data_IF_453545718615
#
_entry.id   IF_453545718615
#
_cell.length_a   1.000
_cell.length_b   1.000
_cell.length_c   1.000
_cell.angle_alpha   90.00
_cell.angle_beta   90.00
_cell.angle_gamma   90.00
#
_symmetry.space_group_name_H-M   'P 1'
#
loop_
_entity.id
_entity.type
_entity.pdbx_description
1 polymer ?
#
# COMPACT_ATOMS: atom_id res chain seq x y z
N UNK A 1 11.50 -16.57 -1.21
CA UNK A 1 10.30 -15.39 -1.43
C UNK A 1 10.98 -14.15 -0.87
N UNK A 2 10.79 -12.67 -1.60
CA UNK A 2 11.13 -11.65 -1.17
C UNK A 2 9.75 -10.68 -0.72
N UNK A 3 9.41 -10.21 -0.16
CA UNK A 3 8.52 -9.86 0.57
C UNK A 3 9.22 -7.31 0.45
N UNK A 4 8.33 -7.04 -0.21
CA UNK A 4 9.10 -5.74 -0.73
C UNK A 4 7.30 -4.83 0.21
N UNK A 5 7.92 -3.81 1.34
CA UNK A 5 6.78 -3.54 1.66
C UNK A 5 6.85 -1.42 0.88
N UNK A 6 5.93 -1.58 -0.64
CA UNK A 6 6.25 -0.18 -1.10
C UNK A 6 4.98 0.63 -0.62
N UNK A 7 5.10 1.86 -0.59
CA UNK A 7 4.38 3.22 0.16
C UNK A 7 5.32 4.07 -0.53
N UNK A 8 3.62 4.72 -0.71
CA UNK A 8 3.88 6.62 -1.09
C UNK A 8 3.09 7.27 -0.07
N UNK A 9 4.37 8.17 0.68
CA UNK A 9 3.81 8.33 1.95
C UNK A 9 4.42 10.20 2.42
N UNK A 10 3.69 11.42 1.87
CA UNK A 10 3.92 12.55 2.03
C UNK A 10 4.08 13.35 3.37
N UNK A 11 2.97 12.45 3.81
CA UNK A 11 3.16 12.89 5.75
C UNK A 11 3.08 11.67 6.26
N UNK A 12 3.38 10.76 6.36
CA UNK A 12 3.80 9.62 7.43
C UNK A 12 2.70 8.85 7.46
N UNK A 13 1.50 9.12 7.09
CA UNK A 13 0.08 8.54 7.44
C UNK A 13 -0.03 7.46 6.97
N UNK A 14 0.04 7.01 5.62
CA UNK A 14 0.70 6.56 4.88
C UNK A 14 1.37 4.83 4.77
N UNK A 15 2.59 5.81 5.31
CA UNK A 15 3.76 4.95 5.51
C UNK A 15 3.61 4.27 7.02
N UNK A 16 2.85 5.15 7.65
CA UNK A 16 2.28 4.15 9.44
C UNK A 16 1.91 3.31 9.35
N UNK A 17 0.36 3.06 8.68
CA UNK A 17 -0.51 2.24 8.01
C UNK A 17 0.27 0.75 7.30
N UNK A 18 0.98 1.02 6.28
CA UNK A 18 1.82 0.20 5.56
C UNK A 18 2.97 -0.65 6.42
N UNK A 19 3.61 -0.04 7.84
CA UNK A 19 4.10 -0.33 8.45
C UNK A 19 3.83 -1.75 9.17
N UNK A 20 2.45 -1.08 9.47
CA UNK A 20 1.72 -1.97 10.53
C UNK A 20 1.24 -3.18 10.41
N UNK A 21 1.01 -3.00 8.76
CA UNK A 21 0.03 -4.35 7.79
C UNK A 21 1.40 -4.74 7.46
N UNK A 22 2.29 -4.82 7.34
CA UNK A 22 3.97 -5.63 7.07
C UNK A 22 4.00 -6.44 8.45
N UNK A 23 4.53 -5.38 9.38
CA UNK A 23 4.76 -6.06 10.69
C UNK A 23 3.35 -7.53 10.94
N UNK A 24 2.31 -7.27 10.32
CA UNK A 24 1.30 -8.46 10.44
C UNK A 24 1.43 -9.03 9.66
N UNK A 25 2.12 -9.36 8.94
CA UNK A 25 2.63 -10.40 7.60
C UNK A 25 3.45 -11.33 8.46
N UNK A 26 4.33 -10.45 9.79
CA UNK A 26 5.48 -11.16 9.97
C UNK A 26 6.54 -11.47 9.26
N UNK A 27 6.47 -10.68 7.96
CA UNK A 27 8.15 -11.13 7.33
C UNK A 27 8.88 -10.46 7.13
N UNK A 28 10.08 -10.59 7.16
CA UNK A 28 11.15 -9.37 6.96
C UNK A 28 10.73 -8.30 5.40
N UNK A 29 10.61 -7.36 5.56
CA UNK A 29 10.37 -6.81 4.80
C UNK A 29 11.50 -5.39 4.06
N UNK A 30 11.35 -5.71 2.89
CA UNK A 30 12.58 -4.69 1.93
C UNK A 30 11.61 -3.27 1.70
N UNK A 31 12.30 -2.32 1.84
CA UNK A 31 11.09 -0.59 1.89
C UNK A 31 11.54 -0.45 0.96
N UNK A 32 10.26 0.46 -0.16
CA UNK A 32 10.45 1.12 -0.90
C UNK A 32 9.79 2.50 -0.85
N UNK A 33 10.78 3.47 -0.14
CA UNK A 33 9.42 4.65 -0.38
C UNK A 33 9.50 5.32 -1.96
N UNK A 34 8.77 5.53 -1.74
CA UNK A 34 8.36 5.97 -3.39
C UNK A 34 9.06 6.96 -3.11
N UNK A 35 8.94 8.22 -2.42
CA UNK A 35 9.27 9.70 -2.22
C UNK A 35 11.03 9.78 -2.33
N UNK A 36 11.00 8.88 -0.98
CA UNK A 36 12.83 9.42 -0.94
C UNK A 36 13.63 8.52 -1.89
N UNK A 37 13.39 7.37 -2.78
CA UNK A 37 14.08 6.26 -3.49
C UNK A 37 12.99 5.75 -4.71
N UNK A 38 12.86 6.97 -5.45
CA UNK A 38 11.59 6.38 -6.37
C UNK A 38 12.01 5.53 -7.33
N UNK A 39 13.72 6.03 -8.32
CA UNK A 39 14.62 4.69 -8.44
C UNK A 39 14.84 3.69 -7.82
N UNK A 40 14.73 3.08 -6.97
CA UNK A 40 14.80 1.59 -6.19
C UNK A 40 13.55 0.79 -6.70
N UNK A 41 12.55 1.39 -6.65
CA UNK A 41 11.25 0.90 -7.43
C UNK A 41 12.03 -0.05 -8.84
N UNK A 42 12.74 0.87 -9.67
CA UNK A 42 12.48 0.33 -11.34
C UNK A 42 14.07 -0.75 -11.08
N UNK A 43 14.81 -0.72 -9.74
CA UNK A 43 15.51 -1.59 -10.00
C UNK A 43 15.41 -3.16 -9.52
N UNK A 44 14.03 -3.04 -9.10
CA UNK A 44 13.97 -4.47 -8.34
C UNK A 44 13.57 -5.73 -9.62
N UNK A 45 14.08 -6.32 -9.58
CA UNK A 45 13.23 -7.44 -10.44
C UNK A 45 12.34 -8.21 -9.55
N UNK A 46 10.88 -7.73 -9.88
CA UNK A 46 10.09 -8.60 -9.33
C UNK A 46 9.24 -10.05 -9.93
N UNK A 47 9.74 -11.19 -8.82
CA UNK A 47 9.43 -12.60 -9.37
C UNK A 47 7.94 -12.97 -9.29
N UNK A 48 7.54 -13.94 -9.65
CA UNK A 48 6.24 -14.92 -9.23
C UNK A 48 6.39 -14.95 -7.86
N UNK A 49 7.30 -15.80 -6.86
CA UNK A 49 7.36 -15.75 -5.93
C UNK A 49 7.23 -15.08 -4.74
N UNK A 50 7.71 -13.64 -5.27
CA UNK A 50 7.60 -12.34 -4.39
C UNK A 50 6.24 -12.14 -4.38
N UNK A 51 5.91 -11.31 -2.57
CA UNK A 51 4.83 -10.81 -2.40
C UNK A 51 5.13 -9.45 -2.26
N UNK A 52 4.43 -8.39 -2.47
CA UNK A 52 4.42 -6.67 -2.62
C UNK A 52 3.52 -5.98 -1.63
N UNK A 53 3.87 -5.50 -0.81
CA UNK A 53 2.85 -4.70 -0.18
C UNK A 53 2.70 -3.55 -0.78
N UNK A 54 1.61 -2.73 -1.00
CA UNK A 54 1.72 -1.60 -1.80
C UNK A 54 0.49 -0.54 -1.47
N UNK A 55 1.42 0.45 -1.02
CA UNK A 55 0.31 1.33 0.18
C UNK A 55 0.37 3.14 -0.81
N UNK A 56 -0.61 3.36 -0.70
CA UNK A 56 -0.83 4.95 -1.34
C UNK A 56 -2.15 5.70 -0.56
N UNK A 57 -1.89 6.97 -0.94
CA UNK A 57 -3.22 8.08 -0.21
C UNK A 57 -4.07 7.66 -1.20
N UNK A 58 -5.32 8.16 -0.72
CA UNK A 58 -6.23 8.55 -1.30
C UNK A 58 -6.75 10.13 -1.65
N UNK A 59 -6.06 10.80 -2.96
CA UNK A 59 -6.61 12.36 -2.85
C UNK A 59 -7.50 12.51 -4.33
N UNK A 60 -8.82 13.09 -3.75
CA UNK A 60 -10.07 13.12 -4.13
C UNK A 60 -10.43 11.62 -4.85
N UNK A 61 -10.32 11.21 -4.04
CA UNK A 61 -10.87 9.93 -4.60
C UNK A 61 -9.83 9.10 -5.69
N UNK A 62 -8.73 9.53 -5.55
CA UNK A 62 -8.08 9.23 -6.81
C UNK A 62 -6.42 8.93 -6.38
N UNK A 63 -5.80 8.00 -6.89
CA UNK A 63 -4.46 7.44 -6.50
C UNK A 63 -3.73 8.49 -7.10
N UNK A 64 -2.29 9.15 -6.36
CA UNK A 64 -1.39 10.34 -7.06
C UNK A 64 -1.19 9.47 -7.90
N UNK A 65 -1.04 10.49 -9.01
CA UNK A 65 -0.71 10.45 -10.92
C UNK A 65 0.83 9.66 -10.57
N UNK A 66 1.61 10.92 -10.01
CA UNK A 66 3.32 9.75 -9.75
C UNK A 66 2.87 8.51 -9.73
N UNK A 67 2.33 8.12 -8.69
CA UNK A 67 2.39 6.60 -8.68
C UNK A 67 2.41 5.91 -9.58
N UNK A 68 1.03 6.13 -10.46
CA UNK A 68 0.29 5.40 -11.91
C UNK A 68 1.50 6.06 -12.35
N UNK A 69 2.19 6.49 -12.56
CA UNK A 69 3.19 6.98 -13.65
C UNK A 69 4.71 5.75 -13.17
N UNK A 70 5.36 5.96 -12.19
CA UNK A 70 6.33 4.86 -11.81
C UNK A 70 5.80 3.38 -11.81
N UNK A 71 4.63 2.74 -11.40
CA UNK A 71 3.98 1.54 -11.90
C UNK A 71 4.09 1.07 -13.32
N UNK A 72 3.22 2.11 -14.15
CA UNK A 72 3.35 1.75 -15.45
C UNK A 72 4.96 1.32 -16.04
N UNK A 73 6.08 2.18 -15.94
CA UNK A 73 7.64 1.57 -15.99
C UNK A 73 7.60 -0.08 -15.20
N UNK A 74 7.08 -0.12 -14.60
CA UNK A 74 7.38 -1.65 -13.88
C UNK A 74 6.99 -2.84 -14.60
N UNK A 75 7.34 -3.73 -14.47
CA UNK A 75 7.18 -4.88 -15.03
C UNK A 75 7.26 -6.06 -14.37
N UNK A 76 6.00 -6.76 -13.74
CA UNK A 76 5.49 -7.51 -12.67
C UNK A 76 5.57 -9.29 -13.46
N UNK A 77 6.14 -10.25 -12.76
CA UNK A 77 5.40 -11.69 -13.61
C UNK A 77 4.90 -12.59 -12.60
N UNK A 78 3.77 -11.83 -12.69
CA UNK A 78 2.54 -12.76 -11.41
C UNK A 78 2.96 -12.38 -10.19
N UNK A 79 4.00 -11.47 -9.67
CA UNK A 79 4.14 -11.33 -8.22
C UNK A 79 2.87 -10.93 -7.72
N UNK A 80 2.55 -11.22 -6.35
CA UNK A 80 1.44 -11.42 -5.74
C UNK A 80 1.31 -10.20 -5.09
N UNK A 81 0.44 -9.10 -4.78
CA UNK A 81 0.41 -8.07 -4.14
C UNK A 81 -0.70 -7.35 -3.56
N UNK A 82 -0.86 -7.42 -1.86
CA UNK A 82 -1.47 -6.92 -1.72
C UNK A 82 -1.88 -4.92 -0.98
N UNK A 83 -2.75 -4.58 -1.45
CA UNK A 83 -3.12 -3.64 -1.57
C UNK A 83 -3.87 -2.80 -0.67
N UNK A 84 -3.30 -1.96 -0.33
CA UNK A 84 -4.04 -0.17 0.98
C UNK A 84 -4.03 0.73 0.19
N UNK A 85 -5.37 1.36 0.51
CA UNK A 85 -5.29 2.59 -0.07
C UNK A 85 -5.73 3.21 1.74
N UNK A 86 -5.35 4.61 1.59
CA UNK A 86 -5.31 5.73 3.02
C UNK A 86 -5.98 6.78 3.07
N UNK A 87 -6.79 6.58 3.58
CA UNK A 87 -7.71 7.75 3.62
C UNK A 87 -7.20 8.29 5.07
N UNK A 88 -7.70 10.18 4.56
CA UNK A 88 -7.65 10.84 5.66
C UNK A 88 -8.76 11.05 6.49
N UNK A 89 -9.63 10.60 6.47
CA UNK A 89 -11.29 10.62 6.87
C UNK A 89 -11.90 9.60 6.16
N UNK A 90 -12.42 9.85 5.67
CA UNK A 90 -13.47 9.30 4.71
C UNK A 90 -13.18 8.69 3.52
N UNK A 91 -14.08 7.62 3.38
CA UNK A 91 -13.69 7.00 2.38
C UNK A 91 -14.84 6.67 1.57
N UNK A 92 -14.94 6.82 -0.02
CA UNK A 92 -15.84 6.71 -0.57
C UNK A 92 -15.67 6.85 -1.90
N UNK A 93 -14.75 5.95 -2.78
CA UNK A 93 -14.66 6.35 -3.94
C UNK A 93 -13.49 5.11 -4.72
N UNK A 94 -13.13 4.83 -5.40
CA UNK A 94 -12.41 3.91 -6.10
C UNK A 94 -10.99 4.01 -6.29
N UNK A 95 -10.55 4.27 -5.48
CA UNK A 95 -8.84 4.76 -5.41
C UNK A 95 -8.31 3.16 -5.25
N UNK A 96 -8.82 1.95 -4.68
CA UNK A 96 -8.44 0.72 -4.34
C UNK A 96 -8.45 0.18 -5.42
N UNK A 97 -10.03 0.13 -6.18
CA UNK A 97 -10.36 -0.14 -7.68
C UNK A 97 -8.97 0.25 -8.62
N UNK A 98 -8.99 1.29 -8.29
CA UNK A 98 -8.11 2.09 -9.47
C UNK A 98 -6.41 1.38 -9.13
N UNK A 99 -6.04 1.09 -8.16
CA UNK A 99 -4.73 0.91 -7.44
C UNK A 99 -4.04 -0.69 -8.03
N UNK A 100 -5.86 -1.22 -8.13
CA UNK A 100 -5.74 -2.84 -8.28
C UNK A 100 -5.19 -2.68 -10.30
N UNK A 101 -6.25 -1.61 -10.54
CA UNK A 101 -6.33 -1.38 -12.51
C UNK A 101 -4.79 -1.25 -12.85
N UNK A 102 -4.23 -0.39 -11.90
CA UNK A 102 -2.71 -0.18 -12.21
C UNK A 102 -1.65 -1.02 -12.04
N UNK A 103 -1.67 -2.09 -10.99
CA UNK A 103 -1.00 -2.87 -10.87
C UNK A 103 -1.07 -4.46 -11.64
N UNK A 104 -2.17 -4.85 -11.76
CA UNK A 104 -2.26 -5.39 -12.71
C UNK A 104 -2.12 -5.52 -13.98
N UNK A 105 -2.14 -4.33 -14.40
CA UNK A 105 -1.38 -3.86 -15.69
C UNK A 105 -0.12 -3.81 -16.18
N UNK A 106 0.87 -3.87 -14.90
CA UNK A 106 1.74 -4.03 -14.42
C UNK A 106 2.51 -5.46 -14.77
N UNK A 107 1.50 -6.50 -14.21
CA UNK A 107 1.76 -7.88 -14.03
C UNK A 107 1.52 -8.10 -13.01
N UNK A 108 1.42 -7.45 -11.76
CA UNK A 108 1.24 -8.43 -10.71
C UNK A 108 -0.43 -8.93 -10.56
N UNK A 109 -0.49 -9.54 -9.41
CA UNK A 109 -1.56 -10.87 -9.05
C UNK A 109 -2.11 -10.02 -7.65
N UNK A 110 -3.11 -9.30 -7.69
CA UNK A 110 -3.95 -8.10 -6.92
C UNK A 110 -4.60 -9.64 -5.82
N UNK A 111 -4.17 -9.92 -4.60
CA UNK A 111 -4.54 -11.02 -3.86
C UNK A 111 -5.63 -10.66 -2.83
N UNK A 112 -5.64 -9.15 -2.40
CA UNK A 112 -6.25 -8.77 -1.38
C UNK A 112 -6.38 -6.91 -1.38
N UNK A 113 -7.21 -6.80 -1.10
CA UNK A 113 -7.25 -5.22 -1.05
C UNK A 113 -7.63 -4.69 0.57
N UNK A 114 -7.70 -3.32 1.08
CA UNK A 114 -8.16 -2.85 2.19
C UNK A 114 -7.91 -1.28 2.49
N UNK A 115 -8.81 -0.48 3.01
CA UNK A 115 -9.28 1.05 2.89
C UNK A 115 -8.64 0.84 4.35
N UNK A 116 -7.72 2.27 4.90
CA UNK A 116 -7.49 2.18 6.41
C UNK A 116 -7.92 3.88 6.12
N UNK A 117 -7.91 4.05 7.43
CA UNK A 117 -8.15 5.56 7.94
C UNK A 117 -6.35 5.72 8.52
N UNK A 118 -6.42 7.01 7.96
CA UNK A 118 -5.04 7.79 9.01
C UNK A 118 -5.34 9.29 8.91
N UNK A 119 -4.63 9.88 9.75
CA UNK A 119 -4.58 11.36 9.56
C UNK A 119 -3.95 11.55 8.41
N UNK A 120 -4.37 12.63 7.72
CA UNK A 120 -3.91 13.51 6.79
C UNK A 120 -3.34 14.57 6.97
N UNK A 121 -2.36 15.48 6.34
CA UNK A 121 -1.87 16.86 6.86
C UNK A 121 -2.92 17.78 6.51
N UNK A 122 -4.05 17.88 5.75
CA UNK A 122 -4.80 18.77 4.93
C UNK A 122 -5.92 18.48 5.45
N UNK A 123 -6.30 17.99 6.89
CA UNK A 123 -7.60 17.34 7.11
C UNK A 123 -7.66 17.03 9.10
N UNK A 124 -6.44 17.97 9.52
CA UNK A 124 -6.09 17.45 10.84
C UNK A 124 -7.45 17.42 11.81
N UNK A 125 -7.98 18.30 11.51
CA UNK A 125 -9.29 17.95 12.18
C UNK A 125 -10.29 16.84 12.19
N UNK A 126 -10.44 16.42 11.11
CA UNK A 126 -10.81 14.81 10.77
C UNK A 126 -10.89 13.85 10.72
N UNK A 127 -9.36 13.35 10.73
CA UNK A 127 -8.78 12.74 10.39
C UNK A 127 -7.44 12.60 11.72
N UNK A 128 -7.26 13.27 12.89
CA UNK A 128 -6.42 13.22 13.96
C UNK A 128 -6.49 11.97 14.58
N UNK A 129 -4.98 11.53 15.15
CA UNK A 129 -5.13 10.65 16.12
C UNK A 129 -5.42 8.95 14.99
N UNK A 130 -5.60 9.00 13.94
CA UNK A 130 -5.33 7.75 12.75
C UNK A 130 -4.37 7.66 12.33
N UNK A 131 -3.53 6.56 11.94
CA UNK A 131 -4.65 5.27 12.88
C UNK A 131 -4.25 5.11 14.78
N UNK A 132 -5.33 4.74 14.87
CA UNK A 132 -5.49 4.58 16.85
C UNK A 132 -4.90 3.13 16.78
N UNK A 133 -5.25 3.10 18.43
CA UNK A 133 -5.02 1.55 18.77
C UNK A 133 -6.32 0.67 18.09
N UNK A 134 -7.07 0.58 17.75
CA UNK A 134 -8.25 0.07 17.05
C UNK A 134 -8.16 0.07 16.11
N UNK A 135 -7.65 0.59 15.17
CA UNK A 135 -7.36 0.52 13.70
C UNK A 135 -6.13 -0.17 13.45
N UNK A 136 -4.92 0.13 14.51
CA UNK A 136 -3.74 -0.82 14.48
C UNK A 136 -3.96 -2.47 14.85
N UNK A 137 -5.03 -2.79 15.39
CA UNK A 137 -5.60 -4.15 15.77
C UNK A 137 -6.06 -4.28 14.74
N UNK A 138 -7.17 -3.91 13.77
CA UNK A 138 -7.85 -4.57 12.47
C UNK A 138 -6.83 -4.30 11.42
N UNK A 139 -5.54 -3.69 11.33
CA UNK A 139 -4.41 -3.49 10.36
C UNK A 139 -3.94 -5.03 10.64
N UNK A 140 -3.63 -5.38 11.91
CA UNK A 140 -2.30 -6.67 12.29
C UNK A 140 -3.21 -7.96 11.53
N UNK A 141 -4.86 -7.67 12.10
CA UNK A 141 -5.66 -9.16 12.08
C UNK A 141 -6.23 -9.36 10.06
N UNK A 142 -6.07 -8.06 9.25
CA UNK A 142 -5.89 -8.09 8.27
C UNK A 142 -5.01 -8.82 7.50
N UNK A 143 -3.47 -8.47 7.78
CA UNK A 143 -2.46 -9.14 7.74
C UNK A 143 -2.43 -10.45 7.96
N UNK A 144 -2.93 -10.99 9.44
CA UNK A 144 -2.91 -12.50 9.76
C UNK A 144 -3.91 -12.78 8.69
N UNK A 145 -4.98 -12.46 8.38
CA UNK A 145 -5.43 -13.10 7.72
C UNK A 145 -5.41 -13.52 6.31
N UNK A 146 -4.67 -12.33 5.49
CA UNK A 146 -3.69 -12.44 4.21
C UNK A 146 -3.23 -13.81 4.25
N UNK A 147 -2.25 -13.94 5.30
CA UNK A 147 -1.20 -15.05 5.18
C UNK A 147 -1.83 -16.33 5.62
N UNK A 148 -2.94 -16.44 6.09
CA UNK A 148 -3.64 -17.82 6.53
C UNK A 148 -4.05 -18.61 4.92
N UNK A 149 -4.87 -17.04 4.54
CA UNK A 149 -5.36 -17.69 2.84
C UNK A 149 -4.52 -18.10 1.60
N UNK A 150 -3.17 -17.76 1.69
CA UNK A 150 -2.03 -17.46 0.39
C UNK A 150 -1.32 -19.03 0.79
#
# INVERSE_FOLDING_TARGET
MRFYNIFFSPTGGTEKVADIVAKGTKLDAEEIDLIKEPDKLMKVKFEKKDLCLVAVPSYGGRIPSVVTDMFRKVKADGTKAILVAVFGNRMIDDTLLELQDVLEASGFVCIAGMEAVAEHSLMHQFGTGRPDQQDEKELLEFAAKIMQNS
#
